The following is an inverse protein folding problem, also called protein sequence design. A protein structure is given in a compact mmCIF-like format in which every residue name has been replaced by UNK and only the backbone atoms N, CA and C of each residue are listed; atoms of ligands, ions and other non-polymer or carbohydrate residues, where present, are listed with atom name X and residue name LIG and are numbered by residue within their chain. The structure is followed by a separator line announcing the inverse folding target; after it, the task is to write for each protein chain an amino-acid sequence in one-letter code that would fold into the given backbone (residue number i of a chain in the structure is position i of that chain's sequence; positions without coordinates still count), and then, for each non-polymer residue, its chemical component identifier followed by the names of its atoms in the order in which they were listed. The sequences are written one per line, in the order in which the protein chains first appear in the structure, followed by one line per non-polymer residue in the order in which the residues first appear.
data_IF_781079784429
#
_entry.id   IF_781079784429
#
_cell.length_a   1.000
_cell.length_b   1.000
_cell.length_c   1.000
_cell.angle_alpha   90.00
_cell.angle_beta   90.00
_cell.angle_gamma   90.00
#
_symmetry.space_group_name_H-M   'P 1'
#
loop_
_entity.id
_entity.type
_entity.pdbx_description
1 polymer ?
#
# COMPACT_ATOMS: atom_id res chain seq x y z
N UNK A 1 -12.24 -26.29 -22.16
CA UNK A 1 -12.04 -25.38 -20.12
C UNK A 1 -11.74 -24.72 -20.84
N UNK A 2 -11.86 -23.26 -20.77
CA UNK A 2 -11.51 -21.85 -20.47
C UNK A 2 -10.75 -21.41 -19.23
N UNK A 3 -9.52 -21.59 -19.67
CA UNK A 3 -8.74 -20.94 -18.81
C UNK A 3 -8.51 -19.67 -17.97
N UNK A 4 -8.70 -19.60 -16.48
CA UNK A 4 -9.45 -18.07 -16.48
C UNK A 4 -7.88 -16.98 -17.02
N UNK A 5 -8.03 -15.92 -17.79
CA UNK A 5 -7.24 -15.15 -17.89
C UNK A 5 -6.45 -14.50 -17.17
N UNK A 6 -5.35 -14.39 -16.71
CA UNK A 6 -4.71 -13.17 -15.73
C UNK A 6 -5.19 -11.56 -16.23
N UNK A 7 -5.35 -11.21 -17.21
CA UNK A 7 -6.45 -10.07 -17.24
C UNK A 7 -6.77 -9.74 -16.12
N UNK A 8 -8.15 -10.29 -16.05
CA UNK A 8 -9.29 -10.78 -14.63
C UNK A 8 -8.99 -9.86 -13.51
N UNK A 9 -7.53 -10.49 -12.95
CA UNK A 9 -7.21 -10.15 -11.60
C UNK A 9 -6.76 -8.17 -11.50
N UNK A 10 -6.21 -7.84 -12.19
CA UNK A 10 -6.18 -6.31 -12.39
C UNK A 10 -7.55 -5.26 -12.09
N UNK A 11 -8.50 -5.94 -12.39
CA UNK A 11 -9.45 -5.48 -12.09
C UNK A 11 -10.09 -5.72 -10.38
N UNK A 12 -9.53 -7.22 -9.67
CA UNK A 12 -10.04 -7.61 -8.56
C UNK A 12 -9.95 -6.11 -7.18
N UNK A 13 -10.74 -6.22 -6.70
CA UNK A 13 -10.31 -5.67 -5.22
C UNK A 13 -9.79 -5.99 -4.07
N UNK A 14 -9.00 -5.35 -3.18
CA UNK A 14 -7.94 -6.34 -2.87
C UNK A 14 -8.51 -7.59 -2.05
N UNK A 15 -9.58 -7.35 -1.32
CA UNK A 15 -10.01 -8.60 -0.35
C UNK A 15 -10.52 -9.85 -1.29
N UNK A 16 -11.16 -9.51 -2.49
CA UNK A 16 -11.34 -10.49 -3.61
C UNK A 16 -9.64 -11.31 -4.22
N UNK A 17 -8.56 -10.39 -4.40
CA UNK A 17 -7.63 -10.94 -4.68
C UNK A 17 -6.68 -11.67 -3.93
N UNK A 18 -6.80 -11.46 -2.30
CA UNK A 18 -6.28 -11.82 -1.14
C UNK A 18 -6.99 -12.82 -1.26
N UNK A 19 -8.21 -13.11 -0.73
CA UNK A 19 -9.08 -14.60 -0.96
C UNK A 19 -8.79 -15.71 -1.92
N UNK A 20 -8.97 -15.22 -3.10
CA UNK A 20 -8.13 -15.72 -4.24
C UNK A 20 -6.96 -16.48 -4.55
N UNK A 21 -5.72 -15.66 -4.05
CA UNK A 21 -4.62 -16.08 -3.56
C UNK A 21 -4.32 -17.12 -2.49
N UNK A 22 -5.26 -17.06 -1.61
CA UNK A 22 -5.30 -17.91 -0.39
C UNK A 22 -5.59 -19.52 -0.82
N UNK A 23 -6.20 -19.97 -1.80
CA UNK A 23 -7.18 -20.78 -2.65
C UNK A 23 -5.73 -20.74 -3.30
N UNK A 24 -5.59 -20.42 -4.10
CA UNK A 24 -4.15 -20.98 -5.42
C UNK A 24 -3.61 -21.17 -4.35
N UNK A 25 -2.44 -20.76 -3.15
CA UNK A 25 -1.88 -21.58 -2.12
C UNK A 25 -2.17 -22.74 -1.78
N UNK A 26 -3.45 -22.99 -0.90
CA UNK A 26 -3.89 -24.02 -0.72
C UNK A 26 -3.72 -25.22 -1.49
N UNK A 27 -4.12 -24.71 -3.13
CA UNK A 27 -3.90 -25.99 -4.13
C UNK A 27 -2.72 -26.00 -4.07
N UNK A 28 -1.90 -24.76 -4.48
CA UNK A 28 -0.52 -25.65 -4.90
C UNK A 28 0.03 -26.79 -3.31
N UNK A 29 -0.10 -26.22 -2.08
CA UNK A 29 0.39 -27.56 -1.00
C UNK A 29 -0.60 -28.48 -1.40
N UNK A 30 -1.48 -28.65 -1.77
CA UNK A 30 -1.99 -29.78 -1.77
C UNK A 30 -1.33 -31.12 -3.01
N UNK A 31 -0.92 -30.76 -3.61
CA UNK A 31 0.29 -31.49 -4.04
C UNK A 31 -0.56 -32.45 -5.45
N UNK A 32 -1.31 -32.05 -5.87
CA UNK A 32 -2.07 -33.24 -6.16
C UNK A 32 -1.88 -32.45 -8.05
N UNK A 33 -2.02 -31.12 -8.22
CA UNK A 33 -1.91 -31.15 -9.17
C UNK A 33 -0.87 -31.49 -10.42
N UNK A 34 -0.84 -31.45 -11.33
CA UNK A 34 0.01 -31.58 -13.19
C UNK A 34 1.31 -30.35 -12.45
N UNK A 35 2.20 -30.94 -13.05
CA UNK A 35 2.88 -29.37 -13.61
C UNK A 35 2.47 -28.63 -14.23
N UNK A 36 2.15 -28.85 -15.23
CA UNK A 36 1.24 -27.32 -16.56
C UNK A 36 0.20 -26.98 -14.94
N UNK A 37 -0.55 -28.10 -14.67
CA UNK A 37 -1.94 -26.96 -13.26
C UNK A 37 -0.55 -26.74 -12.83
N UNK A 38 0.47 -26.59 -11.68
CA UNK A 38 0.86 -26.50 -10.57
C UNK A 38 1.95 -25.14 -11.56
N UNK A 39 2.46 -24.83 -12.38
CA UNK A 39 2.68 -23.91 -13.14
C UNK A 39 1.59 -22.86 -13.39
N UNK A 40 0.48 -23.21 -13.41
CA UNK A 40 -0.60 -21.88 -13.66
C UNK A 40 -1.14 -21.33 -12.77
N UNK A 41 -1.30 -22.56 -11.48
CA UNK A 41 -1.49 -21.85 -10.54
C UNK A 41 -0.27 -20.57 -10.18
N UNK A 42 0.96 -21.06 -9.73
CA UNK A 42 1.78 -20.00 -9.70
C UNK A 42 1.59 -19.08 -10.49
N UNK A 43 1.88 -19.06 -11.53
CA UNK A 43 1.38 -17.85 -12.52
C UNK A 43 0.35 -16.80 -12.11
N UNK A 44 -0.96 -17.80 -11.89
CA UNK A 44 -2.02 -16.58 -11.26
C UNK A 44 -1.55 -16.09 -9.71
N UNK A 45 -1.13 -16.86 -9.00
CA UNK A 45 -0.68 -16.70 -7.23
C UNK A 45 0.39 -15.23 -7.45
N UNK A 46 1.18 -15.18 -8.50
CA UNK A 46 2.19 -14.09 -8.64
C UNK A 46 1.15 -12.92 -9.16
N UNK A 47 0.33 -12.90 -10.01
CA UNK A 47 -0.58 -11.86 -10.67
C UNK A 47 -1.46 -11.06 -9.17
N UNK A 48 -2.04 -11.93 -8.47
CA UNK A 48 -3.07 -11.66 -7.85
C UNK A 48 -2.09 -11.18 -6.46
N UNK A 49 -0.70 -11.68 -6.09
CA UNK A 49 0.28 -10.82 -5.33
C UNK A 49 0.80 -9.37 -5.86
N UNK A 50 0.91 -9.13 -7.28
CA UNK A 50 1.17 -8.12 -7.43
C UNK A 50 0.36 -6.92 -7.40
N UNK A 51 -1.06 -7.78 -7.80
CA UNK A 51 -2.27 -6.90 -7.42
C UNK A 51 -2.12 -6.35 -6.13
N UNK A 52 -2.48 -7.40 -4.94
CA UNK A 52 -2.36 -6.81 -3.39
C UNK A 52 -1.29 -6.23 -3.42
N UNK A 53 -0.01 -5.98 -3.78
CA UNK A 53 0.69 -4.78 -3.24
C UNK A 53 0.72 -3.66 -4.11
N UNK A 54 0.11 -3.98 -5.58
CA UNK A 54 -0.22 -2.30 -5.74
C UNK A 54 -1.35 -1.74 -5.09
N UNK A 55 -2.43 -2.42 -4.59
CA UNK A 55 -2.93 -1.68 -3.41
C UNK A 55 -2.41 -1.50 -2.04
N UNK A 56 -1.66 -1.74 -1.41
CA UNK A 56 -1.24 -1.23 -0.55
C UNK A 56 -0.09 0.26 -0.48
N UNK A 57 0.63 -0.66 -1.32
CA UNK A 57 1.50 0.41 -2.38
C UNK A 57 0.42 2.34 -2.04
N UNK A 58 -0.67 2.16 -2.94
CA UNK A 58 -1.79 3.15 -2.70
C UNK A 58 -2.30 3.88 -2.06
N UNK A 59 -2.26 2.81 -0.27
CA UNK A 59 -2.65 2.79 0.67
C UNK A 59 -1.78 3.18 1.24
N UNK A 60 -0.11 3.12 1.49
CA UNK A 60 1.05 3.76 2.04
C UNK A 60 1.03 5.11 1.78
N UNK A 61 0.98 5.43 -0.04
CA UNK A 61 1.21 6.72 -0.69
C UNK A 61 0.12 7.74 0.02
N UNK A 62 -1.38 7.61 0.49
CA UNK A 62 -2.14 8.07 1.04
C UNK A 62 -1.84 8.45 2.53
N UNK A 63 -1.45 7.61 3.06
CA UNK A 63 -1.33 7.65 4.58
C UNK A 63 -0.16 9.02 4.69
N UNK A 64 0.98 8.42 3.95
CA UNK A 64 2.29 9.47 3.27
C UNK A 64 1.68 11.07 3.73
N UNK A 65 0.89 11.14 2.17
CA UNK A 65 0.55 12.29 2.00
C UNK A 65 -0.41 13.02 3.12
N UNK A 66 -1.66 12.20 3.52
CA UNK A 66 -1.93 12.94 4.74
C UNK A 66 -1.32 13.25 6.24
N UNK A 67 0.01 12.66 6.64
CA UNK A 67 1.02 12.97 7.66
C UNK A 67 1.82 14.25 6.82
N UNK A 68 2.19 14.52 5.96
CA UNK A 68 2.84 15.30 5.44
C UNK A 68 2.07 16.87 5.13
N UNK A 69 0.64 16.58 5.07
CA UNK A 69 -0.16 17.99 5.03
C UNK A 69 -0.54 18.28 6.80
N UNK A 70 -0.69 17.36 7.35
CA UNK A 70 -0.69 17.56 8.82
C UNK A 70 0.57 18.17 9.72
N UNK A 71 2.14 18.01 9.07
CA UNK A 71 3.13 18.62 9.78
C UNK A 71 2.96 20.17 8.94
N UNK A 72 2.57 19.97 8.04
CA UNK A 72 2.71 21.81 7.45
C UNK A 72 1.88 22.75 8.45
N UNK A 73 0.75 21.76 8.23
CA UNK A 73 -0.57 22.61 9.04
C UNK A 73 0.04 23.25 10.71
N UNK A 74 0.51 22.16 11.48
CA UNK A 74 1.29 22.78 12.67
C UNK A 74 2.40 23.71 12.85
N UNK A 75 3.11 23.69 11.38
CA UNK A 75 4.26 24.58 11.68
C UNK A 75 4.20 26.20 10.78
N UNK A 76 2.98 25.75 10.23
CA UNK A 76 2.03 27.33 10.06
C UNK A 76 1.59 28.15 11.31
N UNK A 77 1.19 27.67 12.08
CA UNK A 77 0.52 27.93 13.93
C UNK A 77 1.99 28.58 14.65
N UNK A 78 2.94 28.33 14.44
CA UNK A 78 4.02 28.24 15.26
C UNK A 78 5.08 30.06 14.69
N UNK A 79 4.53 30.53 13.66
CA UNK A 79 4.91 31.67 13.23
C UNK A 79 4.19 32.79 13.54
N UNK A 80 3.97 33.21 14.81
CA UNK A 80 3.23 34.39 15.52
C UNK A 80 4.25 35.07 16.06
N UNK A 81 4.33 36.62 15.64
CA UNK A 81 5.48 37.59 15.14
C UNK A 81 5.94 37.97 17.06
N UNK A 82 6.47 37.26 17.85
CA UNK A 82 6.59 37.41 19.17
C UNK A 82 7.90 38.29 19.16
N UNK A 83 7.65 39.42 19.00
CA UNK A 83 8.43 40.51 19.11
C UNK A 83 9.76 40.29 20.19
N UNK A 84 11.03 40.45 19.68
CA UNK A 84 12.36 40.86 20.26
C UNK A 84 12.34 41.88 21.04
N UNK A 85 11.77 41.51 22.41
CA UNK A 85 11.77 43.06 23.51
C UNK A 85 13.48 42.65 23.76
N UNK A 86 14.60 43.12 22.51
CA UNK A 86 15.73 43.62 23.18
C UNK A 86 15.54 45.14 23.97
N UNK A 87 15.49 44.49 25.40
CA UNK A 87 15.81 45.62 26.12
C UNK A 87 17.15 46.34 26.39
N UNK A 88 17.63 47.23 26.37
CA UNK A 88 18.95 47.95 26.70
C UNK A 88 19.00 48.76 28.14
N UNK A 89 19.23 48.73 29.27
CA UNK A 89 19.27 49.78 30.20
C UNK A 89 21.20 49.00 30.83
N UNK A 90 22.18 49.43 30.64
CA UNK A 90 22.27 51.01 30.90
C UNK A 90 22.25 51.17 32.43
N UNK A 91 24.17 51.99 32.92
CA UNK A 91 24.21 52.39 33.83
C UNK A 91 23.31 52.19 35.50
N UNK A 92 24.36 51.47 36.33
CA UNK A 92 24.46 52.36 37.60
C UNK A 92 26.31 51.14 38.17
#
# INVERSE_FOLDING_TARGET
MTTPSNTDVSTLTYEQARAELVEVVQRLEQGAATLEDSLALWERGEALAARCQTWLDGARERLAAAQARSANDTAGESAGPGASDTTPQGER
#
